data_IF_930749618673
#
_entry.id   IF_930749618673
#
_cell.length_a   1.000
_cell.length_b   1.000
_cell.length_c   1.000
_cell.angle_alpha   90.00
_cell.angle_beta   90.00
_cell.angle_gamma   90.00
#
_symmetry.space_group_name_H-M   'P 1'
#
loop_
_entity.id
_entity.type
_entity.pdbx_description
1 polymer ?
#
# COMPACT_ATOMS: atom_id res chain seq x y z
N UNK A 1 32.32 9.86 5.48
CA UNK A 1 30.75 9.50 4.94
C UNK A 1 30.25 8.73 5.44
N UNK A 2 29.53 8.29 6.31
CA UNK A 2 28.83 7.16 6.82
C UNK A 2 27.95 6.35 5.61
N UNK A 3 27.85 5.11 5.04
CA UNK A 3 26.69 4.55 4.29
C UNK A 3 26.06 4.62 5.42
N UNK A 4 24.81 4.57 4.44
CA UNK A 4 23.55 4.85 5.08
C UNK A 4 23.20 3.14 5.19
N UNK A 5 22.41 2.05 6.36
CA UNK A 5 21.79 1.42 6.13
C UNK A 5 20.29 1.04 5.42
N UNK A 6 20.39 -0.13 4.93
CA UNK A 6 19.27 -0.50 3.65
C UNK A 6 18.05 0.23 4.66
N UNK A 7 17.96 0.06 5.89
CA UNK A 7 16.70 0.28 6.29
C UNK A 7 16.38 2.21 6.10
N UNK A 8 17.59 2.77 6.43
CA UNK A 8 17.46 4.12 6.17
C UNK A 8 17.06 4.77 4.96
N UNK A 9 17.98 3.98 3.54
CA UNK A 9 17.45 4.03 2.53
C UNK A 9 15.81 3.27 1.95
N UNK A 10 15.57 2.40 2.45
CA UNK A 10 14.05 2.10 2.37
C UNK A 10 13.40 3.54 2.55
N UNK A 11 13.28 4.24 3.60
CA UNK A 11 12.88 4.95 4.55
C UNK A 11 12.93 6.80 3.09
N UNK A 12 14.62 6.51 2.67
CA UNK A 12 14.39 7.56 1.95
C UNK A 12 13.89 7.51 0.70
N UNK A 13 13.68 6.19 0.10
CA UNK A 13 13.13 6.11 -1.17
C UNK A 13 11.46 6.17 -0.58
N UNK A 14 10.63 6.00 0.53
CA UNK A 14 9.47 5.71 0.93
C UNK A 14 8.92 7.42 0.86
N UNK A 15 9.63 8.46 2.04
CA UNK A 15 10.04 9.21 2.14
C UNK A 15 10.06 10.56 0.46
N UNK A 16 10.59 10.12 -0.26
CA UNK A 16 10.93 10.71 -1.68
C UNK A 16 9.68 11.47 -2.23
N UNK A 17 9.39 12.95 -2.24
CA UNK A 17 8.13 13.41 -3.22
C UNK A 17 8.24 13.54 -4.00
N UNK A 18 7.63 12.67 -5.38
CA UNK A 18 7.86 12.64 -6.62
C UNK A 18 6.93 13.90 -7.33
N UNK A 19 7.48 14.29 -8.19
CA UNK A 19 6.72 14.99 -8.94
C UNK A 19 5.19 14.22 -9.60
N UNK A 20 3.61 15.08 -9.94
CA UNK A 20 2.59 14.33 -10.28
C UNK A 20 2.71 13.82 -11.34
N UNK A 21 4.07 13.81 -12.16
CA UNK A 21 3.79 12.90 -13.75
C UNK A 21 4.87 12.08 -13.43
N UNK A 22 5.68 12.22 -12.81
CA UNK A 22 6.34 10.88 -12.51
C UNK A 22 5.67 9.67 -11.81
N UNK A 23 5.13 10.42 -10.95
CA UNK A 23 3.94 9.43 -9.87
C UNK A 23 3.43 8.48 -11.23
N UNK A 24 2.55 9.64 -11.93
CA UNK A 24 1.41 9.07 -12.88
C UNK A 24 1.80 7.93 -13.36
N UNK A 25 3.21 8.38 -14.36
CA UNK A 25 3.90 7.11 -15.29
C UNK A 25 4.20 6.01 -14.44
N UNK A 26 4.94 5.70 -13.25
CA UNK A 26 4.87 4.61 -12.44
C UNK A 26 3.99 4.21 -12.26
N UNK A 27 3.37 4.58 -11.66
CA UNK A 27 1.34 4.14 -11.24
C UNK A 27 0.65 3.26 -12.33
N UNK A 28 1.10 3.75 -13.49
CA UNK A 28 0.71 3.12 -14.97
C UNK A 28 1.59 1.91 -15.23
N UNK A 29 2.51 1.47 -14.08
CA UNK A 29 3.46 0.05 -15.22
C UNK A 29 2.66 -0.59 -14.08
N UNK A 30 2.18 -2.17 -15.36
CA UNK A 30 1.73 -3.01 -14.54
C UNK A 30 2.65 -4.03 -14.09
N UNK A 31 2.34 -4.21 -12.64
CA UNK A 31 3.27 -5.24 -11.76
C UNK A 31 3.75 -6.52 -12.82
N UNK A 32 5.05 -6.56 -12.14
CA UNK A 32 5.33 -7.84 -12.63
C UNK A 32 4.55 -9.28 -13.29
N UNK A 33 5.08 -10.64 -13.89
CA UNK A 33 3.48 -10.98 -14.34
C UNK A 33 3.54 -12.26 -13.20
N UNK A 34 4.08 -12.52 -12.12
CA UNK A 34 4.50 -13.32 -11.43
C UNK A 34 3.62 -12.66 -9.82
N UNK A 35 3.52 -11.15 -9.63
CA UNK A 35 3.06 -10.22 -8.73
C UNK A 35 1.49 -10.43 -9.21
N UNK A 36 1.06 -9.83 -10.44
CA UNK A 36 -0.07 -10.04 -10.99
C UNK A 36 -0.82 -11.21 -10.72
N UNK A 37 -0.45 -12.55 -10.67
CA UNK A 37 -1.28 -13.71 -10.34
C UNK A 37 -1.44 -13.61 -9.07
N UNK A 38 -0.88 -13.24 -8.31
CA UNK A 38 -0.80 -12.76 -6.62
C UNK A 38 -1.77 -12.09 -6.36
N UNK A 39 -1.86 -10.84 -7.18
CA UNK A 39 -2.51 -10.22 -6.45
C UNK A 39 -3.80 -10.53 -7.22
N UNK A 40 -4.12 -11.17 -8.31
CA UNK A 40 -5.37 -11.42 -8.44
C UNK A 40 -6.23 -12.44 -7.75
N UNK A 41 -5.68 -13.67 -7.49
CA UNK A 41 -5.52 -14.75 -6.51
C UNK A 41 -6.39 -13.61 -5.19
N UNK A 42 -4.91 -12.67 -4.46
CA UNK A 42 -5.89 -12.01 -3.24
C UNK A 42 -7.13 -11.21 -3.39
N UNK A 43 -7.66 -10.60 -4.60
CA UNK A 43 -8.51 -10.14 -4.87
C UNK A 43 -9.59 -10.89 -5.04
N UNK A 44 -9.36 -11.90 -5.84
CA UNK A 44 -10.43 -13.37 -5.82
C UNK A 44 -10.89 -13.77 -4.33
N UNK A 45 -9.81 -13.94 -3.59
CA UNK A 45 -9.77 -14.24 -1.93
C UNK A 45 -11.11 -13.34 -1.31
N UNK A 46 -10.60 -12.05 -1.19
CA UNK A 46 -10.96 -10.94 -0.42
C UNK A 46 -12.72 -10.95 -1.27
N UNK A 47 -12.58 -11.07 -2.73
CA UNK A 47 -14.39 -10.87 -3.08
C UNK A 47 -14.94 -11.87 -2.69
N UNK A 48 -14.66 -13.25 -2.53
CA UNK A 48 -15.62 -13.95 -1.86
C UNK A 48 -15.41 -13.51 -0.45
N UNK A 49 -14.80 -13.25 0.46
CA UNK A 49 -14.70 -12.70 1.94
C UNK A 49 -15.75 -12.21 2.18
N UNK A 50 -16.10 -10.88 0.77
CA UNK A 50 -16.35 -9.60 1.29
C UNK A 50 -17.53 -9.77 -0.38
N UNK A 51 -18.74 -10.67 -0.39
CA UNK A 51 -19.28 -10.56 -1.91
C UNK A 51 -19.87 -9.05 -2.20
N UNK A 52 -20.67 -8.64 -1.26
CA UNK A 52 -20.85 -6.98 -1.77
C UNK A 52 -19.95 -5.74 -1.98
N UNK A 53 -20.02 -4.95 -2.47
CA UNK A 53 -19.77 -3.11 -2.22
C UNK A 53 -19.57 -3.16 -0.92
N UNK A 54 -20.45 -3.05 -0.30
CA UNK A 54 -20.66 -2.81 1.20
C UNK A 54 -19.88 -3.16 2.04
N UNK A 55 -20.11 -4.30 1.84
CA UNK A 55 -18.79 -5.72 2.77
C UNK A 55 -17.33 -5.05 2.51
N UNK A 56 -17.14 -4.71 1.28
CA UNK A 56 -15.40 -4.00 0.55
C UNK A 56 -15.79 -2.96 1.48
N UNK A 57 -16.39 -1.85 1.47
CA UNK A 57 -15.83 -0.78 1.87
C UNK A 57 -16.37 -0.64 3.49
N UNK A 58 -17.03 -1.49 3.95
CA UNK A 58 -16.63 -1.63 5.76
C UNK A 58 -15.30 -2.01 6.28
N UNK A 59 -15.08 -3.26 5.50
CA UNK A 59 -13.84 -3.77 5.84
C UNK A 59 -12.73 -2.28 5.50
N UNK A 60 -12.11 -1.76 4.66
CA UNK A 60 -11.65 -1.04 4.12
C UNK A 60 -11.97 -0.27 5.34
N UNK A 61 -12.93 1.13 6.12
CA UNK A 61 -13.05 1.76 6.65
C UNK A 61 -12.54 1.01 8.37
N UNK A 62 -12.69 -0.24 8.72
CA UNK A 62 -12.19 -0.93 9.74
C UNK A 62 -10.81 -0.82 9.75
N UNK A 63 -10.12 -1.56 8.55
CA UNK A 63 -8.61 -1.30 8.52
C UNK A 63 -7.95 0.23 8.76
N UNK A 64 -8.60 1.14 7.74
CA UNK A 64 -8.21 2.45 7.98
C UNK A 64 -7.94 3.43 9.16
N UNK A 65 -9.60 2.80 10.16
CA UNK A 65 -9.62 3.20 11.35
C UNK A 65 -8.13 2.32 12.21
N UNK A 66 -8.20 0.82 12.37
CA UNK A 66 -7.19 0.43 12.93
C UNK A 66 -5.74 0.52 12.50
N UNK A 67 -5.11 1.41 11.63
CA UNK A 67 -4.33 1.80 10.57
C UNK A 67 -3.75 3.29 11.77
N UNK A 68 -4.52 4.01 10.96
CA UNK A 68 -4.81 5.52 11.51
C UNK A 68 -4.35 5.75 13.31
N UNK A 69 -5.40 4.71 14.13
CA UNK A 69 -5.26 4.44 15.37
C UNK A 69 -3.93 4.34 15.91
N UNK A 70 -3.30 3.64 15.21
CA UNK A 70 -1.42 3.26 15.52
C UNK A 70 -0.87 4.13 15.50
N UNK A 71 -0.75 5.06 13.94
CA UNK A 71 -0.18 6.21 13.71
C UNK A 71 -0.54 7.43 14.40
N UNK A 72 -1.52 7.77 15.15
CA UNK A 72 -2.03 8.60 16.59
C UNK A 72 -1.25 8.02 17.81
N UNK A 73 -0.80 7.12 17.75
CA UNK A 73 -0.09 6.83 19.11
C UNK A 73 1.39 6.68 19.34
N UNK A 74 1.82 6.80 17.83
CA UNK A 74 3.80 7.37 17.81
C UNK A 74 4.23 8.50 17.90
N UNK A 75 2.73 9.41 17.73
CA UNK A 75 3.23 10.73 17.64
C UNK A 75 2.75 11.84 19.67
N UNK A 76 3.04 10.57 20.41
CA UNK A 76 2.45 11.43 21.43
C UNK A 76 3.49 10.36 22.25
#
# INVERSE_FOLDING_TARGET
>A
MRERTKAEQVAALAEEKLPAEEFLRRAAEPPPADEQRELLQLIRWFRQRYPTPRARLAYARRKQREWTRVARYSER
#
